data_IF_645316319358
#
_entry.id   IF_645316319358
#
_cell.length_a   1.000
_cell.length_b   1.000
_cell.length_c   1.000
_cell.angle_alpha   90.00
_cell.angle_beta   90.00
_cell.angle_gamma   90.00
#
_symmetry.space_group_name_H-M   'P 1'
#
loop_
_entity.id
_entity.type
_entity.pdbx_description
1 polymer ?
#
# COMPACT_ATOMS: atom_id res chain seq x y z
N UNK A 1 -4.35 7.03 -13.10
CA UNK A 1 -5.38 7.84 -13.21
C UNK A 1 -6.66 8.57 -12.29
N UNK A 2 -6.51 8.21 -10.78
CA UNK A 2 -6.50 8.95 -9.91
C UNK A 2 -6.36 10.36 -9.85
N UNK A 3 -5.53 10.52 -10.18
CA UNK A 3 -4.61 11.70 -9.77
C UNK A 3 -5.01 12.63 -11.17
N UNK A 4 -5.35 12.49 -12.06
CA UNK A 4 -5.46 13.05 -13.76
C UNK A 4 -6.55 12.91 -14.33
N UNK A 5 -7.72 11.87 -13.81
CA UNK A 5 -8.62 11.54 -14.85
C UNK A 5 -8.22 10.69 -15.97
N UNK A 6 -7.06 10.48 -16.32
CA UNK A 6 -6.41 9.96 -17.66
C UNK A 6 -5.99 8.58 -17.62
N UNK A 7 -5.94 7.89 -18.79
CA UNK A 7 -5.56 6.73 -19.18
C UNK A 7 -3.90 6.52 -18.04
N UNK A 8 -3.70 5.10 -17.99
CA UNK A 8 -2.01 5.00 -17.41
C UNK A 8 -0.78 5.38 -18.44
N UNK A 9 -1.32 4.56 -19.68
CA UNK A 9 -0.66 4.70 -21.22
C UNK A 9 -0.59 6.37 -21.46
N UNK A 10 -1.42 6.89 -21.64
CA UNK A 10 -1.37 8.63 -22.04
C UNK A 10 -0.62 9.31 -20.46
N UNK A 11 -0.64 9.38 -19.64
CA UNK A 11 0.03 9.43 -18.47
C UNK A 11 1.48 9.23 -18.62
N UNK A 12 2.06 7.87 -19.34
CA UNK A 12 3.37 7.76 -19.09
C UNK A 12 3.78 6.51 -18.48
N UNK A 13 3.13 5.96 -17.36
CA UNK A 13 2.57 5.45 -16.41
C UNK A 13 1.85 4.02 -16.58
N UNK A 14 2.23 3.44 -17.99
CA UNK A 14 1.35 2.53 -18.53
C UNK A 14 1.99 0.82 -18.06
N UNK A 15 2.97 1.09 -17.30
CA UNK A 15 3.45 0.08 -16.28
C UNK A 15 4.63 0.41 -14.86
N UNK A 16 5.05 -0.01 -13.98
CA UNK A 16 6.03 0.45 -13.11
C UNK A 16 7.40 0.10 -13.53
N UNK A 17 8.38 0.92 -13.34
CA UNK A 17 9.86 0.74 -13.70
C UNK A 17 10.39 -0.85 -13.98
N UNK A 18 10.14 -1.72 -12.72
CA UNK A 18 10.30 -3.19 -12.56
C UNK A 18 9.55 -3.86 -13.16
N UNK A 19 8.75 -3.31 -14.31
CA UNK A 19 7.53 -4.48 -14.76
C UNK A 19 7.22 -4.37 -16.34
N UNK A 20 8.31 -2.88 -16.84
CA UNK A 20 8.16 -2.34 -18.50
C UNK A 20 9.35 -3.65 -18.89
N UNK A 21 8.46 -4.16 -20.10
CA UNK A 21 9.32 -5.26 -20.87
C UNK A 21 10.25 -4.17 -21.79
N UNK A 22 11.45 -5.01 -21.97
CA UNK A 22 12.55 -4.47 -22.49
C UNK A 22 12.25 -3.87 -23.69
N UNK A 23 11.17 -4.57 -24.58
CA UNK A 23 10.85 -4.09 -26.42
C UNK A 23 9.76 -2.72 -25.84
N UNK A 24 9.59 -2.43 -24.31
CA UNK A 24 8.89 -1.20 -24.21
C UNK A 24 9.33 0.38 -23.86
N UNK A 25 10.51 -0.24 -23.27
CA UNK A 25 10.96 0.85 -22.67
C UNK A 25 11.51 2.34 -23.61
N UNK A 26 11.22 3.28 -23.05
CA UNK A 26 11.24 4.36 -24.16
C UNK A 26 10.12 5.10 -24.88
N UNK A 27 9.21 4.08 -24.93
CA UNK A 27 7.29 3.97 -25.75
C UNK A 27 6.74 5.37 -24.54
N UNK A 28 6.16 6.55 -25.06
CA UNK A 28 5.44 7.24 -24.86
C UNK A 28 4.72 6.60 -23.93
N UNK A 29 3.98 5.93 -23.76
CA UNK A 29 3.04 5.23 -22.95
C UNK A 29 3.86 4.06 -21.73
N UNK A 30 5.21 4.05 -21.58
CA UNK A 30 6.19 3.43 -20.81
C UNK A 30 7.24 4.06 -20.49
N UNK A 31 6.99 5.64 -20.15
CA UNK A 31 7.96 6.31 -19.27
C UNK A 31 8.28 6.20 -18.10
N UNK A 32 7.39 5.43 -16.98
CA UNK A 32 7.13 4.80 -15.80
C UNK A 32 7.52 6.13 -14.92
N UNK A 33 7.21 7.27 -15.46
CA UNK A 33 7.00 8.46 -15.01
C UNK A 33 5.70 9.02 -15.18
N UNK A 34 5.37 9.84 -14.25
CA UNK A 34 4.43 11.16 -14.42
C UNK A 34 4.47 11.84 -15.87
N UNK A 35 4.00 11.74 -17.47
CA UNK A 35 4.37 12.93 -17.93
C UNK A 35 3.86 14.48 -17.49
N UNK A 36 4.40 15.16 -18.43
CA UNK A 36 4.26 16.64 -18.03
C UNK A 36 2.95 17.08 -18.53
N UNK A 37 2.50 16.48 -19.64
CA UNK A 37 1.35 16.68 -20.50
C UNK A 37 -0.41 16.15 -20.00
N UNK A 38 -0.33 16.26 -18.76
CA UNK A 38 -1.16 15.89 -17.66
C UNK A 38 -1.25 16.96 -16.72
N UNK A 39 -2.67 17.36 -16.20
CA UNK A 39 -2.94 18.30 -15.04
C UNK A 39 -3.37 17.22 -14.17
N UNK A 40 -3.05 17.49 -12.62
CA UNK A 40 -3.12 16.63 -11.54
C UNK A 40 -4.52 17.24 -10.51
N UNK A 41 -5.07 16.50 -10.55
CA UNK A 41 -6.15 17.02 -9.66
C UNK A 41 -5.69 17.96 -8.38
N UNK A 42 -4.65 17.61 -7.89
CA UNK A 42 -3.75 18.44 -6.78
C UNK A 42 -3.41 19.83 -7.21
N UNK A 43 -2.90 20.22 -8.40
CA UNK A 43 -2.88 21.22 -9.41
C UNK A 43 -4.26 22.22 -9.31
N UNK A 44 -5.41 21.60 -10.16
CA UNK A 44 -6.64 22.30 -9.81
C UNK A 44 -7.10 22.97 -8.66
N UNK A 45 -7.24 21.72 -7.53
CA UNK A 45 -7.43 22.03 -5.95
C UNK A 45 -6.68 23.27 -5.35
N UNK A 46 -5.04 23.11 -6.02
CA UNK A 46 -4.53 24.51 -5.20
C UNK A 46 -4.76 26.08 -6.12
N UNK A 47 -4.98 25.75 -7.85
CA UNK A 47 -5.55 26.84 -8.21
C UNK A 47 -6.81 27.41 -7.52
N UNK A 48 -7.62 26.02 -7.30
CA UNK A 48 -8.91 26.86 -6.76
C UNK A 48 -9.10 27.40 -4.69
N UNK A 49 -7.56 27.45 -4.50
CA UNK A 49 -7.03 27.98 -3.27
C UNK A 49 -7.40 26.74 -2.28
N UNK A 50 -7.35 25.73 -2.09
CA UNK A 50 -7.26 24.57 -1.81
C UNK A 50 -5.50 24.74 -0.87
N UNK A 51 -5.30 23.93 0.24
CA UNK A 51 -4.28 23.60 1.13
C UNK A 51 -3.86 22.30 0.31
N UNK A 52 -2.69 21.87 -0.28
CA UNK A 52 -2.36 20.44 -0.64
C UNK A 52 -1.46 19.51 -0.17
N UNK A 53 -1.40 18.62 0.19
CA UNK A 53 -0.42 17.85 0.92
C UNK A 53 -0.58 16.03 0.04
N UNK A 54 0.79 16.39 -0.03
CA UNK A 54 0.78 14.53 -0.22
C UNK A 54 1.82 13.82 0.58
N UNK A 55 1.19 12.87 1.56
CA UNK A 55 2.32 12.06 2.21
C UNK A 55 2.31 10.23 2.07
N UNK A 56 3.01 9.81 2.07
CA UNK A 56 3.44 8.18 2.19
C UNK A 56 4.02 7.99 0.43
N UNK A 57 3.52 6.52 -0.32
CA UNK A 57 4.16 6.47 -1.38
C UNK A 57 3.93 7.30 -2.52
N UNK A 58 5.28 7.54 -3.32
CA UNK A 58 4.23 8.62 -4.30
C UNK A 58 4.76 7.61 -5.82
N UNK A 59 5.61 6.33 -6.15
CA UNK A 59 6.53 6.10 -7.06
C UNK A 59 5.61 6.44 -8.92
N UNK A 60 5.86 7.46 -8.90
CA UNK A 60 5.47 8.00 -10.79
C UNK A 60 6.39 8.76 -10.91
N UNK A 61 7.75 8.79 -10.16
CA UNK A 61 8.89 9.89 -10.77
C UNK A 61 9.16 10.51 -9.42
N UNK A 62 11.22 10.61 -9.55
CA UNK A 62 11.79 11.39 -8.43
C UNK A 62 12.41 12.53 -9.22
N UNK A 63 12.40 12.71 -9.89
CA UNK A 63 12.99 13.63 -11.42
C UNK A 63 11.93 15.11 -10.12
N UNK A 64 12.78 16.50 -10.37
CA UNK A 64 12.16 17.66 -9.84
C UNK A 64 10.73 17.88 -10.53
N UNK A 65 10.71 17.43 -11.70
CA UNK A 65 9.42 18.08 -12.14
C UNK A 65 8.09 17.04 -11.87
N UNK A 66 9.10 15.48 -11.43
CA UNK A 66 7.56 14.72 -11.05
C UNK A 66 7.27 14.86 -9.45
N UNK A 67 8.09 15.38 -8.84
CA UNK A 67 7.82 15.14 -7.14
C UNK A 67 6.76 16.33 -6.97
N UNK A 68 5.77 15.68 -5.70
CA UNK A 68 4.58 16.64 -5.40
C UNK A 68 4.40 18.05 -5.63
N UNK A 69 5.05 18.59 -5.20
CA UNK A 69 5.39 20.13 -4.94
C UNK A 69 5.47 20.22 -6.69
N UNK A 70 6.07 20.06 -7.49
CA UNK A 70 5.90 20.00 -9.14
C UNK A 70 4.64 19.56 -9.48
N UNK A 71 4.00 19.29 -8.61
CA UNK A 71 2.55 18.53 -9.00
C UNK A 71 1.60 18.60 -8.48
N UNK A 72 1.49 20.29 -7.75
CA UNK A 72 0.43 20.87 -7.63
C UNK A 72 -0.09 20.62 -5.50
N UNK A 73 1.45 20.04 -5.03
CA UNK A 73 1.26 19.89 -3.45
C UNK A 73 2.01 20.89 -3.02
N UNK A 74 1.22 21.67 -1.82
CA UNK A 74 1.93 22.58 -1.29
C UNK A 74 2.69 21.63 -0.43
N UNK A 75 2.70 20.55 0.37
CA UNK A 75 3.41 20.35 1.47
C UNK A 75 3.52 18.62 0.98
N UNK A 76 4.81 18.35 1.31
CA UNK A 76 5.12 16.86 0.60
C UNK A 76 5.70 16.05 1.52
N UNK A 77 5.59 15.25 2.22
CA UNK A 77 6.56 14.08 2.40
C UNK A 77 6.50 12.88 1.86
N UNK A 78 7.20 12.28 0.73
CA UNK A 78 7.08 11.29 0.28
C UNK A 78 8.26 10.21 0.13
N UNK A 79 7.81 8.70 -0.24
CA UNK A 79 8.54 7.59 -0.61
C UNK A 79 8.81 7.53 -2.37
N UNK A 80 9.89 7.69 -3.05
CA UNK A 80 9.76 7.82 -4.03
C UNK A 80 9.60 6.75 -5.30
N UNK A 81 9.92 5.74 -4.50
CA UNK A 81 9.84 4.24 -5.41
C UNK A 81 8.83 3.65 -5.19
N UNK A 82 8.83 1.95 -5.33
CA UNK A 82 7.71 1.46 -4.99
C UNK A 82 7.69 0.94 -3.27
N UNK A 83 8.31 1.04 -2.68
CA UNK A 83 8.42 1.21 -1.22
C UNK A 83 9.73 0.65 -0.10
N UNK A 84 9.37 0.75 0.72
CA UNK A 84 10.14 0.42 2.00
C UNK A 84 9.79 -0.94 2.83
N UNK A 85 11.25 -0.86 3.49
CA UNK A 85 10.91 -1.58 4.76
C UNK A 85 9.86 -0.72 6.00
N UNK A 86 8.72 -0.93 6.48
CA UNK A 86 7.96 -0.65 7.46
C UNK A 86 8.36 0.09 8.69
N UNK A 87 9.62 -0.50 8.98
CA UNK A 87 10.02 -0.25 10.50
C UNK A 87 11.89 0.37 9.99
N UNK A 88 11.82 0.46 9.45
CA UNK A 88 13.61 0.69 8.37
C UNK A 88 13.82 1.64 7.58
N UNK A 89 13.49 2.58 7.78
CA UNK A 89 13.34 4.15 6.60
C UNK A 89 14.68 3.64 5.23
N UNK A 90 15.52 3.57 5.44
CA UNK A 90 16.86 3.07 4.46
C UNK A 90 17.04 2.04 3.99
N UNK A 91 16.12 1.16 4.38
CA UNK A 91 15.71 -0.40 4.41
C UNK A 91 14.97 -1.14 3.20
N UNK A 92 15.93 -1.38 2.02
CA UNK A 92 15.47 -2.08 0.81
C UNK A 92 14.48 -3.04 1.21
N UNK A 93 13.51 -3.03 0.16
CA UNK A 93 12.27 -4.56 0.47
C UNK A 93 12.67 -5.33 -0.57
N UNK A 94 13.50 -5.06 -1.60
CA UNK A 94 14.02 -5.92 -2.77
C UNK A 94 15.17 -5.66 -3.22
N UNK A 95 15.99 -6.39 -3.51
CA UNK A 95 17.50 -6.24 -4.69
C UNK A 95 17.80 -5.08 -5.35
N UNK A 96 16.11 -4.77 -6.48
CA UNK A 96 16.43 -4.07 -7.42
C UNK A 96 16.85 -2.06 -7.22
N UNK A 97 16.81 -2.31 -6.54
CA UNK A 97 16.52 -0.70 -6.11
C UNK A 97 18.51 -0.38 -5.15
N UNK A 98 19.02 0.79 -5.56
CA UNK A 98 20.28 0.84 -4.86
C UNK A 98 20.28 1.57 -3.70
N UNK A 99 18.82 2.33 -3.27
CA UNK A 99 18.74 2.99 -1.78
C UNK A 99 17.31 3.17 -1.06
N UNK A 100 16.28 3.30 -0.41
CA UNK A 100 15.38 4.03 -0.34
C UNK A 100 15.53 5.78 -0.67
N UNK A 101 14.92 6.36 -1.62
CA UNK A 101 14.32 7.54 -1.77
C UNK A 101 12.93 8.22 -0.68
N UNK A 102 13.61 9.36 -0.05
CA UNK A 102 12.46 9.71 0.56
C UNK A 102 12.81 12.02 0.21
N UNK A 103 11.82 12.50 -0.05
CA UNK A 103 11.68 13.45 -0.21
C UNK A 103 10.32 14.84 0.57
N UNK A 104 11.51 15.57 1.04
CA UNK A 104 10.33 16.77 1.36
C UNK A 104 10.04 17.79 0.82
N UNK A 105 8.66 18.23 0.17
CA UNK A 105 9.00 19.39 -0.30
C UNK A 105 9.86 19.41 -1.51
N UNK A 106 9.93 18.63 -2.41
CA UNK A 106 11.13 18.40 -3.27
C UNK A 106 12.45 18.40 -3.18
N UNK A 107 13.00 18.13 -1.67
CA UNK A 107 14.34 18.09 -1.53
C UNK A 107 14.37 16.39 -0.86
N UNK A 108 15.19 16.05 -1.11
CA UNK A 108 15.96 14.70 -0.33
C UNK A 108 16.37 14.86 1.08
N UNK A 109 15.40 13.78 1.28
CA UNK A 109 15.62 14.12 3.35
C UNK A 109 16.14 13.03 3.70
N UNK A 110 16.54 12.66 5.21
CA UNK A 110 16.92 11.30 6.32
C UNK A 110 15.35 11.53 6.95
N UNK A 111 15.04 10.26 6.99
CA UNK A 111 14.20 10.27 7.74
C UNK A 111 14.70 9.60 9.07
N UNK A 112 13.44 10.22 10.43
CA UNK A 112 13.77 9.40 11.74
C UNK A 112 14.05 7.32 11.60
N UNK A 113 15.06 6.99 13.03
CA UNK A 113 15.12 5.94 12.80
C UNK A 113 13.99 5.01 14.24
N UNK A 114 12.59 6.22 14.67
CA UNK A 114 12.04 5.52 15.33
C UNK A 114 10.43 5.98 14.19
N UNK A 115 10.44 5.09 13.74
CA UNK A 115 9.78 5.00 12.35
C UNK A 115 8.72 3.34 12.36
N UNK A 116 7.29 3.52 12.50
CA UNK A 116 6.68 2.82 11.52
C UNK A 116 5.56 3.62 10.64
N UNK A 117 5.33 3.16 9.46
CA UNK A 117 5.20 3.43 8.01
C UNK A 117 3.44 4.64 8.38
N UNK A 118 2.87 3.55 8.93
CA UNK A 118 1.27 3.87 8.80
C UNK A 118 1.41 5.01 9.84
N UNK A 119 1.80 4.58 10.50
CA UNK A 119 1.61 6.11 12.08
C UNK A 119 1.99 7.43 11.65
N UNK A 120 3.75 7.06 11.16
CA UNK A 120 4.30 8.33 10.86
C UNK A 120 4.05 8.98 9.59
N UNK A 121 2.66 8.41 8.76
CA UNK A 121 2.61 9.27 7.33
C UNK A 121 1.14 10.13 8.48
N UNK A 122 0.29 9.06 8.77
CA UNK A 122 -1.11 9.80 9.72
C UNK A 122 -0.18 11.28 10.26
N UNK A 123 0.35 11.26 11.25
CA UNK A 123 1.21 11.80 12.39
C UNK A 123 1.54 13.07 11.39
N UNK A 124 2.40 13.14 10.22
CA UNK A 124 2.75 13.98 9.13
C UNK A 124 2.10 14.70 8.84
N UNK A 125 0.66 13.77 8.24
CA UNK A 125 -0.57 14.37 7.52
C UNK A 125 -1.05 15.80 8.72
N UNK A 126 -1.63 14.93 9.92
CA UNK A 126 -2.11 15.66 11.08
C UNK A 126 -1.23 17.20 11.49
N UNK A 127 0.18 17.39 11.30
CA UNK A 127 1.16 17.97 11.29
C UNK A 127 0.79 19.46 10.79
N UNK A 128 0.94 18.66 8.96
CA UNK A 128 0.87 19.45 8.00
C UNK A 128 -0.87 20.57 7.96
N UNK A 129 -2.10 19.32 8.61
CA UNK A 129 -3.22 20.15 8.81
C UNK A 129 -2.86 21.04 9.96
N UNK A 130 -2.51 21.15 11.21
CA UNK A 130 -2.43 21.41 12.37
C UNK A 130 -1.46 23.02 11.71
N UNK A 131 -0.27 23.10 11.06
CA UNK A 131 0.29 24.15 11.04
C UNK A 131 -0.42 25.28 10.16
N UNK A 132 -1.28 24.65 8.94
CA UNK A 132 -1.92 25.61 7.98
C UNK A 132 -3.91 25.83 8.39
N UNK A 133 -4.07 25.33 9.92
CA UNK A 133 -5.13 25.47 10.15
C UNK A 133 -5.58 26.87 10.45
N UNK A 134 -4.50 27.81 10.54
CA UNK A 134 -5.15 29.60 10.38
C UNK A 134 -5.38 29.99 9.49
N UNK A 135 -4.81 29.09 8.33
CA UNK A 135 -5.38 29.68 7.06
C UNK A 135 -6.68 29.79 7.03
N UNK A 136 -7.97 29.39 7.27
CA UNK A 136 -9.12 29.18 6.80
C UNK A 136 -9.18 28.74 5.48
N UNK A 137 -8.52 28.17 4.44
CA UNK A 137 -8.82 27.18 3.25
C UNK A 137 -9.15 26.10 3.54
N UNK A 138 -9.74 25.40 2.57
CA UNK A 138 -10.06 23.60 2.06
C UNK A 138 -8.85 23.15 2.55
N UNK A 139 -8.97 21.94 2.65
CA UNK A 139 -7.44 20.93 2.27
C UNK A 139 -7.85 19.82 1.73
N UNK A 140 -6.27 19.57 0.41
CA UNK A 140 -6.76 18.01 0.01
C UNK A 140 -5.53 17.68 0.61
N UNK A 141 -5.68 16.31 0.96
CA UNK A 141 -4.53 15.48 1.40
C UNK A 141 -4.83 14.07 0.67
N UNK A 142 -3.35 13.82 0.11
CA UNK A 142 -3.68 12.07 -0.59
C UNK A 142 -2.82 11.22 0.07
N UNK A 143 -2.92 10.52 0.75
CA UNK A 143 -2.47 10.18 2.21
C UNK A 143 -2.43 8.15 1.81
N UNK A 144 -1.23 7.94 1.19
CA UNK A 144 -0.90 6.85 0.17
C UNK A 144 -0.08 5.28 1.02
N UNK A 145 -0.67 4.84 2.11
CA UNK A 145 0.08 4.17 2.84
C UNK A 145 0.77 2.77 2.05
N UNK A 146 2.23 2.33 2.44
CA UNK A 146 2.61 1.15 2.27
C UNK A 146 1.77 0.09 2.45
N UNK A 147 1.04 0.17 3.54
CA UNK A 147 -0.06 -0.80 4.07
C UNK A 147 -0.98 -1.24 2.79
N UNK A 148 -0.96 -2.49 2.64
CA UNK A 148 -0.60 -3.75 2.91
C UNK A 148 0.47 -4.36 1.80
N UNK A 149 1.24 -3.35 1.35
CA UNK A 149 2.36 -4.28 0.44
C UNK A 149 3.18 -4.50 1.32
N UNK A 150 3.69 -5.47 0.55
CA UNK A 150 5.59 -6.22 0.68
C UNK A 150 6.49 -5.39 1.63
N UNK A 151 7.03 -5.40 2.25
CA UNK A 151 7.09 -6.46 3.02
C UNK A 151 5.75 -6.42 3.92
N UNK A 152 5.29 -7.36 4.74
CA UNK A 152 4.20 -7.87 5.21
C UNK A 152 4.49 -7.43 7.01
N UNK A 153 4.27 -6.23 7.81
CA UNK A 153 5.09 -5.77 9.43
C UNK A 153 4.14 -5.01 9.33
N UNK A 154 3.50 -5.41 10.66
CA UNK A 154 2.62 -4.49 11.73
C UNK A 154 3.19 -5.02 12.89
N UNK A 155 3.20 -3.78 14.17
CA UNK A 155 3.09 -4.01 15.79
C UNK A 155 2.19 -5.27 16.53
N UNK A 156 2.92 -5.54 16.83
CA UNK A 156 2.06 -7.14 18.05
C UNK A 156 0.99 -6.92 18.65
N UNK A 157 0.98 -5.35 18.62
CA UNK A 157 -0.75 -5.34 19.25
C UNK A 157 -1.41 -5.52 18.58
N UNK A 158 -1.66 -5.51 17.33
CA UNK A 158 -2.71 -5.43 15.79
C UNK A 158 -2.22 -6.71 15.58
N UNK A 159 -1.37 -7.25 15.39
CA UNK A 159 -0.81 -9.03 14.81
C UNK A 159 -1.73 -9.75 16.05
N UNK A 160 -1.44 -9.89 17.32
CA UNK A 160 -1.97 -10.52 17.96
C UNK A 160 -3.82 -10.09 18.58
N UNK A 161 -4.54 -9.27 18.52
CA UNK A 161 -5.51 -9.60 17.57
C UNK A 161 -6.15 -10.56 16.71
N UNK A 162 -5.49 -10.88 15.42
CA UNK A 162 -6.06 -11.84 14.73
C UNK A 162 -5.45 -13.40 15.02
N UNK A 163 -4.64 -13.80 15.75
CA UNK A 163 -4.36 -15.02 16.35
C UNK A 163 -5.48 -15.93 16.56
N UNK A 164 -4.67 -17.03 15.58
CA UNK A 164 -6.05 -17.97 15.32
C UNK A 164 -7.26 -17.55 14.70
N UNK A 165 -7.68 -16.96 14.09
CA UNK A 165 -8.65 -16.25 12.56
C UNK A 165 -8.85 -17.15 11.66
N UNK A 166 -7.44 -17.25 11.30
CA UNK A 166 -7.24 -17.89 9.90
C UNK A 166 -6.80 -19.41 10.02
N UNK A 167 -7.04 -19.65 11.23
CA UNK A 167 -6.76 -21.57 10.86
C UNK A 167 -7.39 -22.51 10.42
N UNK A 168 -8.93 -21.94 9.67
CA UNK A 168 -9.48 -22.79 9.07
C UNK A 168 -8.86 -22.30 7.22
N UNK A 169 -8.16 -21.97 6.65
CA UNK A 169 -7.22 -21.32 5.41
C UNK A 169 -8.46 -20.50 4.73
N UNK A 170 -7.54 -20.40 3.57
CA UNK A 170 -8.06 -19.27 2.06
C UNK A 170 -9.02 -19.50 1.99
N UNK A 171 -9.45 -21.21 1.45
CA UNK A 171 -11.17 -21.91 1.08
C UNK A 171 -11.78 -21.48 2.27
N UNK A 172 -11.93 -21.25 2.99
CA UNK A 172 -13.00 -20.73 4.46
C UNK A 172 -13.28 -19.60 4.32
N UNK A 173 -12.11 -18.66 4.34
CA UNK A 173 -12.05 -17.20 4.43
C UNK A 173 -12.66 -16.74 2.82
N UNK A 174 -12.62 -17.45 1.95
CA UNK A 174 -13.11 -17.04 0.44
C UNK A 174 -15.10 -17.12 0.48
N UNK A 175 -14.80 -18.18 1.04
CA UNK A 175 -16.40 -18.59 0.97
C UNK A 175 -17.08 -17.75 1.91
N UNK A 176 -16.44 -17.06 3.26
CA UNK A 176 -17.19 -16.43 4.32
C UNK A 176 -17.05 -15.06 3.78
N UNK A 177 -16.01 -14.39 2.93
CA UNK A 177 -15.97 -13.40 2.57
C UNK A 177 -17.01 -13.35 1.22
N UNK A 178 -17.43 -14.05 0.69
CA UNK A 178 -18.59 -14.00 -0.39
C UNK A 178 -19.59 -14.00 0.19
N UNK A 179 -19.88 -15.01 0.95
CA UNK A 179 -21.44 -15.06 1.69
C UNK A 179 -21.54 -13.76 2.64
N UNK A 180 -20.76 -12.92 3.19
CA UNK A 180 -21.47 -11.44 3.68
C UNK A 180 -21.49 -10.55 2.73
N UNK A 181 -20.32 -10.57 1.28
CA UNK A 181 -20.71 -9.71 0.38
C UNK A 181 -22.09 -9.87 0.05
N UNK A 182 -23.07 -11.08 -0.60
CA UNK A 182 -23.92 -11.48 -1.26
C UNK A 182 -24.91 -10.72 0.18
N UNK A 183 -24.62 -11.56 1.42
CA UNK A 183 -25.25 -10.84 2.64
C UNK A 183 -25.94 -9.25 2.43
N UNK A 184 -25.01 -8.57 2.23
CA UNK A 184 -24.85 -6.80 1.95
C UNK A 184 -25.45 -6.36 0.50
N UNK A 185 -25.60 -7.39 0.15
CA UNK A 185 -26.43 -7.08 -1.28
C UNK A 185 -25.49 -6.28 -2.25
N UNK A 186 -23.87 -6.44 -2.16
CA UNK A 186 -22.99 -5.85 -3.35
C UNK A 186 -22.34 -7.11 -3.98
N UNK A 187 -23.13 -8.15 -3.83
CA UNK A 187 -22.78 -9.02 -5.13
C UNK A 187 -24.06 -10.25 -5.40
N UNK A 188 -24.44 -10.68 -6.33
CA UNK A 188 -25.57 -11.39 -6.60
C UNK A 188 -25.39 -12.89 -5.39
N UNK A 189 -26.48 -13.29 -4.65
CA UNK A 189 -26.25 -14.20 -3.83
C UNK A 189 -25.80 -15.75 -4.68
N UNK A 190 -26.31 -16.25 -5.71
CA UNK A 190 -25.37 -16.78 -6.80
C UNK A 190 -23.86 -16.60 -7.87
N UNK A 191 -23.91 -15.22 -7.36
CA UNK A 191 -22.02 -15.21 -7.63
C UNK A 191 -21.02 -16.25 -7.92
N UNK A 192 -20.70 -16.59 -8.80
CA UNK A 192 -19.72 -17.51 -8.67
C UNK A 192 -18.23 -17.76 -8.19
N UNK A 193 -17.96 -18.27 -7.24
CA UNK A 193 -16.34 -17.98 -7.34
C UNK A 193 -15.30 -18.99 -7.60
N UNK A 194 -14.67 -18.16 -8.83
CA UNK A 194 -12.80 -18.34 -9.70
C UNK A 194 -12.07 -18.60 -8.58
N UNK A 195 -11.78 -20.06 -8.60
CA UNK A 195 -10.53 -20.22 -7.87
C UNK A 195 -9.37 -20.12 -8.99
N UNK A 196 -8.64 -19.61 -8.44
CA UNK A 196 -7.48 -19.21 -9.52
C UNK A 196 -6.17 -20.37 -9.55
N UNK A 197 -5.62 -20.42 -10.60
CA UNK A 197 -4.69 -21.77 -10.54
C UNK A 197 -3.67 -21.81 -9.91
N UNK A 198 -3.09 -20.48 -9.46
CA UNK A 198 -2.11 -20.33 -8.45
C UNK A 198 -2.89 -20.37 -7.33
N UNK A 199 -4.24 -21.09 -6.95
CA UNK A 199 -3.90 -21.37 -5.29
C UNK A 199 -4.35 -22.63 -4.94
N UNK A 200 -3.42 -23.33 -4.26
CA UNK A 200 -2.63 -24.21 -3.72
C UNK A 200 -4.08 -24.97 -2.92
N UNK A 201 -4.21 -25.79 -2.36
CA UNK A 201 -5.57 -27.44 -1.68
C UNK A 201 -4.48 -26.97 -0.57
N UNK A 202 -5.39 -26.29 0.64
CA UNK A 202 -5.16 -25.99 1.92
C UNK A 202 -4.89 -27.22 2.44
N UNK A 203 -5.95 -28.39 2.33
CA UNK A 203 -6.08 -29.49 3.09
C UNK A 203 -4.70 -30.75 2.57
N UNK A 204 -4.29 -29.88 1.16
CA UNK A 204 -2.52 -30.95 1.36
C UNK A 204 -1.57 -30.39 1.76
N UNK A 205 -2.02 -29.58 2.84
CA UNK A 205 -0.86 -28.53 3.32
C UNK A 205 -0.38 -29.92 4.52
N UNK A 206 1.23 -29.20 4.89
CA UNK A 206 1.38 -30.17 6.46
C UNK A 206 0.95 -29.17 7.44
N UNK A 207 0.96 -29.59 8.71
CA UNK A 207 0.60 -29.13 9.74
C UNK A 207 1.59 -27.37 10.16
N UNK A 208 2.97 -27.90 10.08
CA UNK A 208 4.09 -26.53 9.58
C UNK A 208 3.68 -25.44 8.73
N UNK A 209 3.13 -26.04 7.32
CA UNK A 209 2.63 -25.26 6.49
C UNK A 209 1.57 -24.53 6.95
N UNK A 210 0.68 -25.29 7.23
CA UNK A 210 -0.55 -24.67 7.51
C UNK A 210 -0.23 -23.67 8.68
N UNK A 211 0.45 -23.65 9.90
CA UNK A 211 0.77 -22.47 10.50
C UNK A 211 1.35 -21.49 10.30
N UNK A 212 2.38 -21.61 9.45
CA UNK A 212 3.57 -20.72 8.75
C UNK A 212 2.54 -19.72 7.58
N UNK A 213 1.22 -20.44 7.50
CA UNK A 213 0.27 -19.67 6.05
C UNK A 213 -0.89 -18.96 7.07
N UNK A 214 -1.23 -19.47 8.25
CA UNK A 214 -1.90 -18.64 9.00
C UNK A 214 -1.34 -17.82 9.81
N UNK A 215 -0.13 -17.63 9.81
CA UNK A 215 0.80 -16.57 10.81
C UNK A 215 0.85 -15.27 9.71
N UNK A 216 1.08 -15.87 8.46
CA UNK A 216 1.16 -14.73 7.41
C UNK A 216 0.24 -13.96 6.75
N UNK A 217 -1.60 -14.59 7.12
CA UNK A 217 -2.82 -13.94 6.88
C UNK A 217 -2.94 -12.95 8.31
N UNK A 218 -2.33 -13.11 9.78
CA UNK A 218 -2.57 -12.57 10.72
C UNK A 218 -1.68 -10.94 10.84
N UNK A 219 -0.13 -11.38 10.31
CA UNK A 219 0.29 -10.35 10.37
C UNK A 219 -0.11 -9.14 8.54
N UNK A 220 -1.28 -10.02 8.20
CA UNK A 220 -1.27 -9.38 6.85
C UNK A 220 -3.01 -8.51 7.50
N UNK A 221 -3.75 -9.00 8.48
CA UNK A 221 -4.54 -8.36 8.71
C UNK A 221 -4.38 -7.54 9.74
N UNK A 222 -3.45 -7.69 10.88
CA UNK A 222 -2.50 -6.56 11.88
C UNK A 222 -2.03 -5.45 11.24
N UNK A 223 -1.64 -5.59 10.04
CA UNK A 223 -0.99 -4.36 9.25
C UNK A 223 -2.71 -3.55 8.65
N UNK A 224 -3.79 -3.90 8.01
CA UNK A 224 -4.54 -3.71 7.92
C UNK A 224 -5.03 -2.76 9.09
N UNK A 225 -5.36 -3.40 10.20
CA UNK A 225 -5.96 -2.71 11.33
C UNK A 225 -4.81 -2.21 11.68
N UNK A 226 -3.34 -2.00 12.19
CA UNK A 226 -2.70 -0.48 12.52
C UNK A 226 -3.12 0.46 11.29
N UNK A 227 -3.39 0.14 10.14
CA UNK A 227 -3.73 1.73 9.34
C UNK A 227 -4.69 1.59 9.63
N UNK A 228 -5.65 1.50 9.90
CA UNK A 228 -7.25 1.93 10.06
C UNK A 228 -7.15 2.09 11.24
N UNK A 229 -6.74 2.01 12.55
CA UNK A 229 -6.08 3.04 13.67
C UNK A 229 -5.54 4.16 14.03
N UNK A 230 -4.50 3.90 12.73
CA UNK A 230 -4.30 5.36 12.58
C UNK A 230 -4.65 6.88 11.77
N UNK A 231 -5.73 5.71 10.70
CA UNK A 231 -6.76 6.87 10.01
C UNK A 231 -8.00 7.20 11.10
N UNK A 232 -7.78 6.22 12.30
CA UNK A 232 -8.93 6.85 13.61
C UNK A 232 -8.13 8.06 14.16
N UNK A 233 -6.87 8.21 14.07
CA UNK A 233 -6.31 9.28 14.79
C UNK A 233 -6.43 10.82 13.68
N UNK A 234 -6.25 10.71 12.14
CA UNK A 234 -6.56 11.64 11.98
C UNK A 234 -8.01 11.84 11.76
N UNK A 235 -9.07 11.37 11.82
CA UNK A 235 -10.64 11.14 12.36
C UNK A 235 -10.76 11.75 13.07
N UNK A 236 -9.86 11.91 14.46
CA UNK A 236 -10.11 12.31 15.69
C UNK A 236 -9.64 13.44 15.88
N UNK A 237 -8.79 14.12 15.24
CA UNK A 237 -7.91 15.17 15.02
C UNK A 237 -9.22 16.07 13.96
N UNK A 238 -9.50 15.55 13.23
CA UNK A 238 -10.40 16.32 12.08
C UNK A 238 -11.63 16.82 12.85
N UNK A 239 -11.92 15.95 13.76
CA UNK A 239 -13.54 16.07 15.00
C UNK A 239 -12.79 17.28 15.82
N UNK A 240 -11.69 17.25 16.72
CA UNK A 240 -11.22 18.22 17.77
C UNK A 240 -10.71 19.34 16.72
N UNK A 241 -10.74 19.28 15.65
CA UNK A 241 -10.38 20.74 14.75
C UNK A 241 -11.90 21.11 14.23
N UNK A 242 -13.01 21.04 14.67
CA UNK A 242 -14.20 21.08 13.49
C UNK A 242 -13.70 21.25 12.21
N UNK A 243 -13.48 20.19 11.47
CA UNK A 243 -13.29 20.48 10.20
C UNK A 243 -13.58 18.95 9.75
N UNK A 244 -14.19 18.19 10.50
CA UNK A 244 -14.88 16.60 10.25
C UNK A 244 -16.05 16.71 9.26
N UNK A 245 -16.88 17.05 9.75
CA UNK A 245 -18.24 17.26 9.44
C UNK A 245 -18.18 18.14 8.24
N UNK A 246 -17.27 18.76 7.58
CA UNK A 246 -17.12 19.23 6.12
C UNK A 246 -16.13 18.77 5.71
N UNK A 247 -15.83 17.41 5.68
CA UNK A 247 -14.75 16.63 4.99
C UNK A 247 -14.77 15.09 4.34
N UNK A 248 -14.46 14.88 3.04
CA UNK A 248 -15.25 13.66 2.43
C UNK A 248 -14.35 13.37 2.58
N UNK A 249 -14.61 12.03 3.02
CA UNK A 249 -12.95 10.74 2.88
C UNK A 249 -13.34 9.66 1.69
N UNK A 250 -12.23 9.42 1.02
CA UNK A 250 -12.23 8.38 -0.22
C UNK A 250 -11.34 7.99 0.49
N UNK A 251 -11.92 6.25 0.63
CA UNK A 251 -10.81 5.76 0.87
C UNK A 251 -10.70 4.51 -0.50
N UNK A 252 -9.75 3.95 -0.92
CA UNK A 252 -9.78 3.15 -2.20
C UNK A 252 -8.29 2.35 -2.50
N UNK A 253 -8.27 1.17 -2.38
CA UNK A 253 -7.21 0.29 -3.13
C UNK A 253 -7.07 0.34 -4.46
N UNK A 254 -5.47 0.73 -4.62
CA UNK A 254 -5.09 1.25 -6.10
C UNK A 254 -5.17 -0.22 -6.82
N UNK A 255 -5.44 -1.35 -6.52
CA UNK A 255 -5.23 -2.83 -7.19
C UNK A 255 -5.54 -3.62 -6.02
N UNK A 256 -5.98 -5.53 -6.47
CA UNK A 256 -5.54 -6.31 -5.83
C UNK A 256 -4.72 -6.39 -4.46
N UNK A 257 -4.47 -7.49 -3.59
CA UNK A 257 -3.39 -8.01 -3.00
C UNK A 257 -2.21 -8.36 -3.70
N UNK A 258 -1.32 -7.81 -2.95
CA UNK A 258 0.03 -8.51 -3.61
C UNK A 258 0.31 -10.25 -3.10
N UNK A 259 0.75 -10.77 -4.78
CA UNK A 259 0.41 -12.27 -4.27
C UNK A 259 2.20 -12.81 -4.72
N UNK A 260 2.84 -11.42 -4.56
CA UNK A 260 4.28 -11.83 -5.06
C UNK A 260 5.32 -12.80 -3.46
N UNK A 261 5.84 -13.48 -3.84
CA UNK A 261 6.40 -14.52 -3.05
C UNK A 261 7.74 -14.44 -3.37
N UNK A 262 8.33 -13.25 -2.88
CA UNK A 262 9.97 -13.49 -3.52
C UNK A 262 10.77 -15.00 -2.55
N UNK A 263 10.26 -15.52 -1.92
CA UNK A 263 10.86 -16.65 -1.39
C UNK A 263 10.80 -17.58 -2.73
N UNK A 264 10.13 -17.85 -3.06
CA UNK A 264 9.76 -18.78 -4.21
C UNK A 264 11.13 -18.46 -5.37
N UNK A 265 11.54 -17.25 -5.44
CA UNK A 265 12.79 -16.86 -6.59
C UNK A 265 14.06 -17.02 -5.73
N UNK A 266 14.41 -17.77 -6.06
CA UNK A 266 16.07 -18.73 -5.89
C UNK A 266 16.98 -17.10 -5.33
N UNK A 267 17.25 -16.12 -6.30
CA UNK A 267 17.80 -15.16 -6.25
C UNK A 267 17.27 -13.80 -5.14
N UNK A 268 15.96 -13.84 -5.13
CA UNK A 268 15.21 -13.25 -4.30
C UNK A 268 15.59 -13.81 -2.80
N UNK A 269 15.26 -15.25 -2.61
CA UNK A 269 15.40 -15.43 -1.22
C UNK A 269 16.86 -15.68 -0.91
N UNK A 270 18.00 -15.90 -1.68
CA UNK A 270 19.51 -15.59 -1.24
C UNK A 270 19.53 -13.96 -0.90
N UNK A 271 19.30 -13.09 -1.50
CA UNK A 271 19.49 -11.84 -0.90
C UNK A 271 18.50 -11.35 0.27
N UNK A 272 17.17 -11.67 0.57
CA UNK A 272 16.06 -12.28 1.45
C UNK A 272 16.84 -12.74 2.66
N UNK A 273 17.81 -14.17 2.72
CA UNK A 273 18.31 -14.57 3.83
C UNK A 273 19.54 -13.45 4.56
N UNK A 274 20.54 -12.90 3.46
CA UNK A 274 21.23 -11.51 4.34
C UNK A 274 20.68 -10.64 4.79
N UNK A 275 19.22 -9.96 4.58
CA UNK A 275 18.85 -8.95 5.12
C UNK A 275 17.41 -8.54 5.52
N UNK A 276 16.73 -10.22 5.85
CA UNK A 276 15.56 -10.36 6.49
C UNK A 276 15.65 -11.87 7.55
N UNK A 277 14.92 -11.79 8.26
CA UNK A 277 14.32 -13.17 9.09
C UNK A 277 13.03 -13.34 7.82
N UNK A 278 12.76 -14.96 7.96
CA UNK A 278 11.59 -15.77 7.59
C UNK A 278 11.17 -16.31 8.96
N UNK A 279 11.70 -16.27 9.91
CA UNK A 279 11.43 -16.98 11.61
C UNK A 279 9.87 -16.62 11.43
N UNK A 280 9.31 -17.71 11.89
CA UNK A 280 7.81 -17.53 12.21
C UNK A 280 7.13 -16.75 13.16
N UNK A 281 7.94 -16.71 14.61
CA UNK A 281 7.99 -15.94 15.77
C UNK A 281 7.98 -14.63 14.90
N UNK A 282 9.26 -14.41 14.62
CA UNK A 282 9.54 -13.15 14.24
C UNK A 282 8.43 -12.64 12.98
N UNK A 283 7.42 -12.89 12.42
CA UNK A 283 6.83 -12.49 11.16
C UNK A 283 5.97 -11.08 11.82
N UNK A 284 6.11 -9.94 10.94
CA UNK A 284 5.80 -8.96 10.89
C UNK A 284 6.25 -7.89 12.07
N UNK A 285 7.39 -8.57 12.48
CA UNK A 285 8.27 -7.70 13.73
C UNK A 285 9.51 -6.61 12.48
N UNK A 286 10.01 -5.71 13.63
CA UNK A 286 11.39 -5.32 12.49
C UNK A 286 12.49 -6.68 12.14
N UNK A 287 12.55 -6.21 10.83
CA UNK A 287 14.34 -7.29 10.65
C UNK A 287 13.48 -8.65 10.03
N UNK A 288 11.84 -8.59 9.66
CA UNK A 288 11.08 -9.79 9.45
C UNK A 288 10.56 -9.48 7.80
N UNK A 289 10.37 -10.48 7.02
CA UNK A 289 9.94 -9.90 5.30
C UNK A 289 8.80 -10.88 5.49
N UNK A 290 7.53 -10.24 5.66
CA UNK A 290 6.45 -10.56 5.69
C UNK A 290 5.88 -11.00 4.09
N UNK A 291 4.82 -11.56 3.67
CA UNK A 291 4.15 -12.12 2.25
C UNK A 291 3.36 -12.94 2.59
N UNK A 292 2.23 -12.47 1.75
CA UNK A 292 1.00 -13.62 1.83
C UNK A 292 0.83 -14.26 0.66
N UNK A 293 1.61 -14.08 -0.27
CA UNK A 293 1.35 -14.99 -1.12
C UNK A 293 -0.16 -15.49 -1.86
N UNK A 294 -0.05 -15.92 -3.34
CA UNK A 294 -0.84 -16.31 -4.41
C UNK A 294 -2.29 -16.67 -3.27
N UNK A 295 -2.40 -17.52 -2.64
CA UNK A 295 -3.78 -18.27 -2.70
C UNK A 295 -3.87 -17.65 -1.25
N UNK A 296 -3.50 -16.62 0.02
CA UNK A 296 -4.41 -15.89 0.34
C UNK A 296 -4.92 -14.13 -0.44
N UNK A 297 -3.36 -14.06 -1.79
CA UNK A 297 -4.33 -12.71 -2.41
C UNK A 297 -5.22 -12.66 -2.80
N UNK A 298 -5.55 -13.95 -3.29
CA UNK A 298 -7.06 -14.38 -3.92
C UNK A 298 -8.02 -14.51 -2.90
N UNK A 299 -7.67 -15.48 -1.63
CA UNK A 299 -8.64 -15.19 -0.58
C UNK A 299 -9.27 -13.53 0.17
N UNK A 300 -8.22 -12.47 -0.23
CA UNK A 300 -8.31 -11.13 0.07
C UNK A 300 -9.09 -10.31 -0.92
N UNK A 301 -8.68 -11.08 -1.90
CA UNK A 301 -9.59 -10.37 -3.54
C UNK A 301 -11.26 -10.95 -3.57
N UNK A 302 -11.79 -12.34 -3.01
CA UNK A 302 -13.05 -12.60 -3.06
C UNK A 302 -13.78 -11.84 -2.41
N UNK A 303 -14.75 -11.57 -3.18
CA UNK A 303 -15.64 -12.84 -4.15
C UNK A 303 -15.14 -12.57 -5.34
N UNK A 304 -14.48 -11.51 -5.80
CA UNK A 304 -13.48 -11.50 -6.78
C UNK A 304 -12.55 -12.24 -7.10
N UNK A 305 -12.24 -12.53 -8.50
CA UNK A 305 -11.71 -13.54 -8.67
C UNK A 305 -9.72 -13.03 -9.26
N UNK A 306 -9.55 -12.27 -9.38
CA UNK A 306 -7.86 -11.68 -10.01
C UNK A 306 -7.70 -10.86 -8.22
N UNK A 307 -6.41 -10.73 -8.47
CA UNK A 307 -5.57 -10.05 -7.56
C UNK A 307 -4.31 -9.22 -8.41
N UNK A 308 -3.86 -8.76 -7.49
CA UNK A 308 -2.20 -7.84 -8.23
C UNK A 308 -1.73 -8.11 -9.32
N UNK A 309 -1.66 -7.69 -10.37
CA UNK A 309 -1.10 -8.19 -12.03
C UNK A 309 -2.13 -9.05 -12.83
N UNK A 310 -3.43 -9.07 -12.47
CA UNK A 310 -4.27 -9.66 -13.01
C UNK A 310 -5.34 -9.20 -13.47
N UNK A 311 -5.13 -7.75 -14.81
CA UNK A 311 -6.19 -7.01 -14.95
C UNK A 311 -6.46 -6.79 -16.52
#
# INVERSE_FOLDING_TARGET
MLMTGVDSHRTGVGAMRESVPQSHYGKPGYLTVLNQNVVTVSSLLQEGGYRTYAVGKWHVGKEPYNLPNARGFDRSLVQGDSGSDNWETDKRYMALTDKVYWFENGKEVAMPKDYYSSEYYVSRTIDYLRQDVASNKPFYAYLAFQANHIPVQAPREFIDKYRGVYKDGWTALRKARRDRAAALGLVPRDAPMVTMPTTTDWDALSPEQKQYEVRRMEVYAGMADAMDHHVGRLVAYLKESGQYDNTVFVFLSDNGAVASDPYAITSARLWLATEYTNDLEKLGDKGAYGTIGPSWASASASPLSTYKFYS
#
